data_IF_614979604434
#
_entry.id   IF_614979604434
#
_cell.length_a   1.000
_cell.length_b   1.000
_cell.length_c   1.000
_cell.angle_alpha   90.00
_cell.angle_beta   90.00
_cell.angle_gamma   90.00
#
_symmetry.space_group_name_H-M   'P 1'
#
loop_
_entity.id
_entity.type
_entity.pdbx_description
1 polymer ?
#
# COMPACT_ATOMS: atom_id res chain seq x y z
N UNK A 1 -50.72 3.76 -0.02
CA UNK A 1 -49.55 3.52 1.38
C UNK A 1 -48.90 2.33 0.97
N UNK A 2 -48.52 1.34 0.50
CA UNK A 2 -47.45 0.09 0.67
C UNK A 2 -46.54 0.75 -0.47
N UNK A 3 -46.53 1.41 -1.77
CA UNK A 3 -45.23 1.99 -2.52
C UNK A 3 -44.32 3.32 -1.60
N UNK A 4 -44.98 4.15 -1.14
CA UNK A 4 -44.22 4.98 0.11
C UNK A 4 -43.07 3.97 1.26
N UNK A 5 -44.05 3.45 1.67
CA UNK A 5 -43.72 2.11 2.75
C UNK A 5 -42.25 1.70 2.12
N UNK A 6 -42.47 0.65 0.96
CA UNK A 6 -41.11 0.14 0.35
C UNK A 6 -39.86 0.87 -0.13
N UNK A 7 -40.50 2.29 -0.80
CA UNK A 7 -39.80 2.89 -1.40
C UNK A 7 -38.82 3.52 0.16
N UNK A 8 -39.27 3.65 1.07
CA UNK A 8 -38.77 4.44 3.11
C UNK A 8 -37.93 3.25 3.33
N UNK A 9 -38.10 1.93 2.55
CA UNK A 9 -37.05 0.91 3.36
C UNK A 9 -36.08 0.88 2.09
N UNK A 10 -36.42 1.01 0.88
CA UNK A 10 -35.16 0.70 -0.17
C UNK A 10 -34.07 1.96 0.44
N UNK A 11 -34.64 3.24 0.30
CA UNK A 11 -33.74 4.20 0.64
C UNK A 11 -32.91 3.65 1.79
N UNK A 12 -33.67 3.59 3.16
CA UNK A 12 -32.74 2.79 4.01
C UNK A 12 -31.62 1.81 4.11
N UNK A 13 -32.12 0.88 3.39
CA UNK A 13 -31.32 -0.41 2.96
C UNK A 13 -30.19 0.33 1.95
N UNK A 14 -30.46 1.41 1.09
CA UNK A 14 -29.37 1.70 0.88
C UNK A 14 -28.06 2.33 1.54
N UNK A 15 -28.51 3.46 2.39
CA UNK A 15 -28.14 4.64 3.26
C UNK A 15 -27.13 3.38 4.38
N UNK A 16 -27.73 2.13 5.03
CA UNK A 16 -27.22 1.13 5.46
C UNK A 16 -25.82 0.72 5.10
N UNK A 17 -26.18 -0.38 3.39
CA UNK A 17 -24.92 -0.09 2.68
C UNK A 17 -24.31 0.05 2.76
N UNK A 18 -24.11 2.17 2.54
CA UNK A 18 -23.88 2.53 2.62
C UNK A 18 -22.17 3.02 3.85
N UNK A 19 -23.07 2.82 5.08
CA UNK A 19 -22.66 3.11 5.70
C UNK A 19 -21.62 1.78 6.34
N UNK A 20 -22.19 1.06 6.16
CA UNK A 20 -21.31 -0.33 6.24
C UNK A 20 -20.12 -0.49 5.44
N UNK A 21 -20.04 -0.04 3.91
CA UNK A 21 -18.87 0.29 3.13
C UNK A 21 -17.64 1.17 3.81
N UNK A 22 -18.69 2.19 4.37
CA UNK A 22 -17.77 3.58 4.85
C UNK A 22 -16.75 2.46 6.16
N UNK A 23 -17.46 2.19 6.86
CA UNK A 23 -16.82 1.15 7.87
C UNK A 23 -16.00 0.24 7.98
N UNK A 24 -16.14 -0.99 6.63
CA UNK A 24 -15.11 -1.84 6.51
C UNK A 24 -14.08 -1.18 5.12
N UNK A 25 -14.01 0.06 4.87
CA UNK A 25 -12.84 0.45 4.65
C UNK A 25 -12.20 1.31 5.13
N UNK A 26 -12.18 1.91 6.57
CA UNK A 26 -11.69 2.49 7.45
C UNK A 26 -10.91 1.56 8.12
N UNK A 27 -12.00 0.09 8.33
CA UNK A 27 -11.17 -1.12 8.97
C UNK A 27 -9.86 -1.67 7.79
N UNK A 28 -10.00 -1.82 6.81
CA UNK A 28 -9.08 -1.93 5.96
C UNK A 28 -7.58 -1.31 5.78
N UNK A 29 -8.12 -0.33 5.65
CA UNK A 29 -7.30 1.00 5.45
C UNK A 29 -6.15 1.14 6.83
N UNK A 30 -7.13 0.99 8.09
CA UNK A 30 -6.27 0.74 9.37
C UNK A 30 -4.95 -0.70 9.34
N UNK A 31 -5.74 -1.84 8.89
CA UNK A 31 -5.41 -2.84 9.01
C UNK A 31 -3.78 -2.94 8.26
N UNK A 32 -4.04 -2.36 6.62
CA UNK A 32 -3.00 -2.24 5.76
C UNK A 32 -2.25 -1.88 6.42
N UNK A 33 -2.42 -0.44 6.97
CA UNK A 33 -1.25 0.80 7.29
C UNK A 33 -0.84 -0.14 8.73
N UNK A 34 -1.52 -0.46 9.32
CA UNK A 34 -0.80 -0.98 10.86
C UNK A 34 0.57 -1.12 11.05
N UNK A 35 1.33 -1.66 9.59
CA UNK A 35 2.59 -2.38 9.77
C UNK A 35 3.79 -0.97 9.31
N UNK A 36 2.88 0.22 8.04
CA UNK A 36 3.90 1.17 7.87
C UNK A 36 4.50 1.83 8.33
N UNK A 37 5.57 2.03 8.06
CA UNK A 37 6.47 2.67 8.75
C UNK A 37 6.84 3.75 7.90
N UNK A 38 7.02 5.02 8.12
CA UNK A 38 7.50 6.19 7.47
C UNK A 38 9.05 5.52 7.19
N UNK A 39 9.33 5.81 5.75
CA UNK A 39 10.88 5.53 5.50
C UNK A 39 11.74 6.32 5.86
N UNK A 40 13.02 6.20 6.81
CA UNK A 40 13.42 7.15 7.74
C UNK A 40 14.32 8.24 6.83
N UNK A 41 14.79 7.90 5.85
CA UNK A 41 15.83 8.39 5.42
C UNK A 41 15.35 9.80 4.30
N UNK A 42 16.65 10.40 4.92
CA UNK A 42 16.49 11.91 4.34
C UNK A 42 17.47 12.37 2.59
N UNK A 43 17.45 13.16 1.84
CA UNK A 43 18.23 13.30 1.25
C UNK A 43 19.82 13.65 1.30
N UNK A 44 20.57 13.57 0.97
CA UNK A 44 21.67 13.04 1.07
C UNK A 44 22.32 12.20 2.22
N UNK A 45 21.87 11.28 2.79
CA UNK A 45 21.84 9.97 3.01
C UNK A 45 22.41 9.02 2.24
N UNK A 46 23.77 8.25 2.80
CA UNK A 46 23.88 7.18 2.11
C UNK A 46 23.13 5.97 1.93
N UNK A 47 22.70 4.76 1.35
CA UNK A 47 21.87 4.05 1.66
C UNK A 47 22.23 2.82 0.43
N UNK A 48 21.91 1.69 0.99
CA UNK A 48 22.38 0.19 0.59
C UNK A 48 20.85 -0.19 -0.24
N UNK A 49 21.22 -0.59 -1.90
CA UNK A 49 20.18 -0.83 -2.67
C UNK A 49 20.05 -2.17 -2.82
N UNK A 50 18.56 -2.45 -2.64
CA UNK A 50 18.13 -3.90 -3.07
C UNK A 50 18.64 -4.31 -4.06
N UNK A 51 19.36 -5.52 -4.82
CA UNK A 51 19.53 -5.98 -5.67
C UNK A 51 18.55 -6.66 -6.71
N UNK A 52 17.67 -6.98 -6.05
CA UNK A 52 15.80 -7.85 -5.95
C UNK A 52 15.14 -7.57 -7.63
N UNK A 53 15.41 -6.06 -7.82
CA UNK A 53 14.63 -5.52 -8.70
C UNK A 53 15.68 -4.46 -9.62
N UNK A 54 16.62 -5.23 -9.59
CA UNK A 54 17.78 -4.73 -10.40
C UNK A 54 18.44 -5.35 -11.83
N UNK A 55 18.24 -5.04 -12.62
CA UNK A 55 19.10 -5.30 -13.59
C UNK A 55 20.87 -5.52 -13.91
N UNK A 56 21.79 -7.11 -13.57
CA UNK A 56 22.92 -6.77 -13.62
C UNK A 56 23.53 -7.36 -15.20
N UNK A 57 24.88 -7.11 -15.39
CA UNK A 57 25.74 -7.28 -17.04
C UNK A 57 25.15 -8.72 -17.29
N UNK A 58 24.77 -9.33 -18.05
CA UNK A 58 24.71 -10.48 -18.81
C UNK A 58 26.45 -11.46 -18.75
N UNK A 59 25.39 -12.57 -17.83
CA UNK A 59 26.55 -13.57 -16.99
C UNK A 59 26.74 -13.62 -16.11
N UNK A 60 26.38 -12.65 -14.76
CA UNK A 60 26.36 -12.92 -13.58
C UNK A 60 25.02 -14.16 -13.36
N UNK A 61 25.39 -14.96 -12.52
CA UNK A 61 24.25 -15.88 -12.23
C UNK A 61 23.49 -14.91 -10.78
N UNK A 62 22.56 -14.88 -10.64
CA UNK A 62 21.73 -14.31 -9.45
C UNK A 62 21.81 -15.10 -8.40
N UNK A 63 22.28 -15.70 -7.94
CA UNK A 63 22.81 -16.62 -6.84
C UNK A 63 23.98 -16.40 -6.69
N UNK A 64 25.50 -15.45 -7.15
CA UNK A 64 26.37 -14.94 -6.89
C UNK A 64 26.44 -13.74 -6.98
N UNK A 65 24.91 -12.79 -6.94
CA UNK A 65 25.05 -11.34 -6.66
C UNK A 65 25.01 -11.24 -5.13
N UNK A 66 25.32 -9.49 -4.87
CA UNK A 66 25.27 -9.58 -3.80
C UNK A 66 23.93 -9.06 -3.79
N UNK A 67 23.19 -9.41 -2.14
CA UNK A 67 21.94 -8.60 -2.21
C UNK A 67 21.82 -7.27 -1.89
N UNK A 68 23.01 -6.57 -1.35
CA UNK A 68 22.43 -5.08 -1.45
C UNK A 68 23.93 -4.73 -2.38
N UNK A 69 24.03 -3.68 -2.95
CA UNK A 69 24.88 -2.78 -3.93
C UNK A 69 24.93 -1.38 -2.97
N UNK A 70 26.28 -0.94 -2.84
CA UNK A 70 26.99 0.20 -2.86
C UNK A 70 26.40 1.02 -1.56
N UNK A 71 26.94 1.95 -0.94
CA UNK A 71 26.31 3.14 -0.17
C UNK A 71 25.98 4.21 -1.42
N UNK A 72 24.94 4.66 -1.71
CA UNK A 72 24.32 5.47 -2.97
C UNK A 72 24.19 6.74 -1.83
N UNK A 73 24.21 8.04 -2.70
CA UNK A 73 23.77 8.91 -1.83
C UNK A 73 22.12 9.34 -2.57
N UNK A 74 21.31 9.49 -1.50
CA UNK A 74 19.96 10.02 -2.29
C UNK A 74 20.10 11.56 -2.67
N UNK A 75 19.85 11.67 -4.24
CA UNK A 75 19.29 12.64 -4.60
C UNK A 75 17.84 12.94 -4.55
N UNK A 76 18.00 14.31 -4.47
CA UNK A 76 16.23 15.07 -4.83
C UNK A 76 15.84 15.00 -6.51
#
# INVERSE_FOLDING_TARGET
PGVQVYAQKVKQAIMSAHDSIIAARIKHTRDANRHRQPAPFTVGDFVYLSTKNISFPKGLARKLLPKWIGPYRITK
#
